data_IF_773682819904
#
_entry.id   IF_773682819904
#
_cell.length_a   1.000
_cell.length_b   1.000
_cell.length_c   1.000
_cell.angle_alpha   90.00
_cell.angle_beta   90.00
_cell.angle_gamma   90.00
#
_symmetry.space_group_name_H-M   'P 1'
#
loop_
_entity.id
_entity.type
_entity.pdbx_description
1 polymer ?
#
# COMPACT_ATOMS: atom_id res chain seq x y z
N UNK A 1 12.10 -52.81 -31.15
CA UNK A 1 10.92 -51.73 -30.92
C UNK A 1 11.63 -50.18 -30.72
N UNK A 2 11.30 -49.41 -31.06
CA UNK A 2 11.72 -47.68 -30.73
C UNK A 2 10.41 -47.19 -30.22
N UNK A 3 11.22 -46.99 -28.94
CA UNK A 3 10.17 -46.26 -27.88
C UNK A 3 9.81 -44.69 -28.19
N UNK A 4 9.13 -43.78 -28.82
CA UNK A 4 9.03 -42.45 -29.02
C UNK A 4 8.35 -42.28 -27.63
N UNK A 5 9.72 -41.17 -27.79
CA UNK A 5 9.49 -40.24 -26.37
C UNK A 5 8.94 -39.31 -26.45
N UNK A 6 7.34 -38.71 -26.46
CA UNK A 6 6.83 -37.65 -26.33
C UNK A 6 7.58 -36.96 -25.21
N UNK A 7 7.70 -35.80 -25.76
CA UNK A 7 7.97 -34.31 -24.47
C UNK A 7 7.41 -33.61 -24.61
N UNK A 8 6.22 -33.40 -23.56
CA UNK A 8 4.97 -32.59 -23.24
C UNK A 8 6.19 -31.56 -23.39
N UNK A 9 5.92 -30.59 -24.15
CA UNK A 9 5.81 -29.30 -23.79
C UNK A 9 5.19 -28.38 -22.74
N UNK A 10 4.89 -28.23 -21.23
CA UNK A 10 4.47 -27.51 -20.73
C UNK A 10 4.37 -26.23 -21.10
N UNK A 11 4.05 -25.07 -21.76
CA UNK A 11 4.03 -23.59 -21.74
C UNK A 11 3.50 -23.43 -20.80
N UNK A 12 4.35 -22.88 -19.39
CA UNK A 12 4.06 -22.30 -18.59
C UNK A 12 3.68 -20.56 -19.03
N UNK A 13 2.64 -20.61 -19.24
CA UNK A 13 2.14 -18.93 -19.57
C UNK A 13 1.98 -18.00 -17.78
N UNK A 14 3.37 -17.13 -17.93
CA UNK A 14 3.16 -16.69 -16.77
C UNK A 14 1.79 -15.94 -16.92
N UNK A 15 1.07 -15.92 -16.16
CA UNK A 15 0.02 -14.97 -16.03
C UNK A 15 0.35 -13.76 -15.39
N UNK A 16 0.01 -12.87 -16.10
CA UNK A 16 0.55 -11.43 -15.24
C UNK A 16 -0.44 -11.26 -14.06
N UNK A 17 0.15 -11.24 -13.41
CA UNK A 17 -1.02 -10.99 -12.30
C UNK A 17 -0.58 -9.62 -12.15
N UNK A 18 -1.98 -9.05 -11.43
CA UNK A 18 -1.88 -7.49 -11.40
C UNK A 18 -1.19 -7.15 -9.92
N UNK A 19 -0.44 -6.05 -10.21
CA UNK A 19 0.64 -5.56 -9.15
C UNK A 19 -0.20 -4.67 -8.71
N UNK A 20 -0.75 -4.24 -7.60
CA UNK A 20 -0.87 -3.01 -6.44
C UNK A 20 0.33 -1.80 -6.25
N UNK A 21 1.37 -1.95 -6.92
CA UNK A 21 2.72 -1.77 -6.93
C UNK A 21 2.14 -0.44 -8.02
N UNK A 22 2.32 -1.18 -9.15
CA UNK A 22 2.32 -0.67 -10.51
C UNK A 22 0.95 0.51 -10.89
N UNK A 23 -0.36 -0.27 -10.04
CA UNK A 23 -0.98 0.71 -9.79
C UNK A 23 -0.90 2.22 -8.86
N UNK A 24 -0.44 1.87 -7.65
CA UNK A 24 -0.44 2.86 -7.21
C UNK A 24 0.33 3.93 -7.66
N UNK A 25 1.82 3.41 -7.83
CA UNK A 25 2.95 4.33 -9.05
C UNK A 25 2.03 5.18 -9.95
N UNK A 26 1.59 4.60 -10.76
CA UNK A 26 0.38 4.99 -11.67
C UNK A 26 -0.15 6.69 -11.00
N UNK A 27 -1.09 5.82 -10.29
CA UNK A 27 -1.94 6.94 -9.29
C UNK A 27 -1.18 8.48 -8.76
N UNK A 28 0.27 7.67 -8.20
CA UNK A 28 0.74 8.71 -8.18
C UNK A 28 1.29 10.03 -8.51
N UNK A 29 1.68 9.47 -9.94
CA UNK A 29 2.26 10.38 -10.80
C UNK A 29 1.00 10.97 -11.62
N UNK A 30 -0.42 10.89 -11.73
CA UNK A 30 -0.65 11.47 -12.64
C UNK A 30 -2.51 11.52 -11.67
N UNK A 31 -2.70 11.66 -10.01
CA UNK A 31 -3.68 12.31 -9.59
C UNK A 31 -4.11 13.59 -9.79
N UNK A 32 -3.29 14.51 -10.08
CA UNK A 32 -3.51 15.85 -10.39
C UNK A 32 -3.45 16.10 -11.73
N UNK A 33 -3.33 15.63 -12.59
CA UNK A 33 -2.99 15.98 -13.95
C UNK A 33 -3.54 14.46 -15.02
N UNK A 34 -4.03 15.25 -16.15
CA UNK A 34 -5.21 14.28 -17.18
C UNK A 34 -3.60 13.31 -17.53
N UNK A 35 -3.64 12.03 -17.97
CA UNK A 35 -2.72 11.37 -18.98
C UNK A 35 -3.32 11.59 -20.46
N UNK A 36 -2.69 12.04 -21.22
CA UNK A 36 -2.90 12.68 -23.06
C UNK A 36 -3.22 11.52 -23.65
N UNK A 37 -2.67 10.38 -23.12
CA UNK A 37 -3.15 8.99 -23.61
C UNK A 37 -4.30 8.67 -23.95
N UNK A 38 -5.34 8.99 -23.00
CA UNK A 38 -6.51 8.30 -22.51
C UNK A 38 -7.50 9.71 -22.95
N UNK A 39 -8.58 9.66 -23.16
CA UNK A 39 -9.59 10.38 -23.10
C UNK A 39 -9.73 11.01 -21.66
N UNK A 40 -10.26 12.47 -21.65
CA UNK A 40 -10.41 13.18 -20.59
C UNK A 40 -11.99 13.52 -20.11
N UNK A 41 -13.03 12.82 -19.59
CA UNK A 41 -14.12 12.86 -19.31
C UNK A 41 -14.43 13.49 -18.09
N UNK A 42 -13.43 15.04 -17.95
CA UNK A 42 -13.92 15.83 -16.72
C UNK A 42 -15.54 16.38 -16.48
N UNK A 43 -15.42 17.01 -18.05
CA UNK A 43 -16.72 17.28 -18.66
C UNK A 43 -17.92 16.60 -18.85
N UNK A 44 -18.14 15.30 -19.22
CA UNK A 44 -18.74 14.11 -19.61
C UNK A 44 -19.02 13.33 -18.78
N UNK A 45 -19.62 13.77 -17.46
CA UNK A 45 -19.82 13.01 -15.99
C UNK A 45 -19.14 13.33 -14.84
N UNK A 46 -17.50 13.17 -15.39
CA UNK A 46 -16.66 12.98 -14.67
C UNK A 46 -15.41 11.58 -15.13
N UNK A 47 -14.33 12.13 -14.02
CA UNK A 47 -13.57 11.16 -14.71
C UNK A 47 -12.57 10.32 -13.65
N UNK A 48 -13.41 9.68 -13.07
CA UNK A 48 -13.27 8.75 -11.80
C UNK A 48 -13.06 7.77 -11.68
N UNK A 49 -13.90 7.04 -12.51
CA UNK A 49 -13.49 5.28 -12.83
C UNK A 49 -12.79 5.60 -14.53
N UNK A 50 -12.79 5.99 -14.81
CA UNK A 50 -11.44 6.06 -15.76
C UNK A 50 -10.03 6.54 -15.45
N UNK A 51 -10.14 7.15 -14.24
CA UNK A 51 -8.67 6.95 -13.66
C UNK A 51 -8.28 6.01 -12.86
N UNK A 52 -9.38 5.60 -12.09
CA UNK A 52 -9.31 4.55 -11.59
C UNK A 52 -9.10 3.16 -12.83
N UNK A 53 -10.00 3.07 -13.59
CA UNK A 53 -9.32 2.05 -15.35
C UNK A 53 -7.60 2.38 -15.69
N UNK A 54 -7.30 3.50 -15.60
CA UNK A 54 -5.98 4.06 -16.40
C UNK A 54 -5.05 2.79 -15.28
N UNK A 55 -5.28 3.22 -13.45
CA UNK A 55 -4.42 2.43 -12.67
C UNK A 55 -4.06 0.97 -12.71
N UNK A 56 -5.73 0.52 -12.85
CA UNK A 56 -5.59 -0.66 -12.82
C UNK A 56 -4.95 -1.54 -14.30
N UNK A 57 -5.13 -0.82 -15.12
CA UNK A 57 -4.19 -1.37 -16.97
C UNK A 57 -2.74 -0.61 -16.82
N UNK A 58 -2.54 0.15 -15.45
CA UNK A 58 -1.26 0.22 -15.43
C UNK A 58 -0.24 -1.15 -14.14
N UNK A 59 -1.26 -1.56 -13.76
CA UNK A 59 -0.90 -2.36 -12.58
C UNK A 59 -1.50 -3.81 -13.08
N UNK A 60 -1.26 -3.74 -14.98
CA UNK A 60 -1.30 -5.26 -15.27
C UNK A 60 -2.97 -6.40 -15.60
N UNK A 61 -3.96 -5.34 -14.90
CA UNK A 61 -5.36 -5.77 -14.81
C UNK A 61 -5.72 -6.00 -16.37
N UNK A 62 -6.04 -6.43 -17.43
CA UNK A 62 -6.78 -6.95 -18.57
C UNK A 62 -8.26 -6.31 -18.18
N UNK A 63 -8.84 -4.98 -18.09
CA UNK A 63 -10.10 -4.92 -17.84
C UNK A 63 -10.75 -4.48 -19.38
N UNK A 64 -9.54 -4.56 -21.05
CA UNK A 64 -9.85 -3.38 -22.04
C UNK A 64 -11.29 -4.57 -22.56
N UNK A 65 -11.83 -5.66 -22.25
CA UNK A 65 -12.68 -6.03 -22.78
C UNK A 65 -14.33 -5.86 -21.84
N UNK A 66 -14.13 -4.91 -21.36
CA UNK A 66 -15.48 -3.99 -20.27
C UNK A 66 -15.67 -2.97 -20.59
N UNK A 67 -14.67 -2.29 -21.60
CA UNK A 67 -14.80 -1.18 -22.32
C UNK A 67 -16.18 -0.87 -22.58
N UNK A 68 -17.14 -1.35 -23.47
CA UNK A 68 -18.45 -1.29 -23.73
C UNK A 68 -18.10 0.34 -24.62
N UNK A 69 -19.38 0.78 -25.26
CA UNK A 69 -19.17 1.53 -26.19
C UNK A 69 -18.49 3.03 -26.03
N UNK A 70 -18.03 3.22 -24.84
CA UNK A 70 -18.13 4.55 -24.21
C UNK A 70 -16.31 4.93 -23.64
N UNK A 71 -15.93 4.03 -23.51
CA UNK A 71 -14.45 3.64 -23.60
C UNK A 71 -13.36 4.08 -24.60
N UNK A 72 -12.69 4.74 -24.13
CA UNK A 72 -11.24 5.05 -24.65
C UNK A 72 -10.02 4.35 -24.25
N UNK A 73 -9.26 3.52 -25.30
CA UNK A 73 -7.91 3.41 -24.74
C UNK A 73 -8.19 2.22 -23.95
N UNK A 74 -9.21 1.43 -24.08
CA UNK A 74 -8.99 0.58 -23.03
C UNK A 74 -9.69 0.79 -21.82
N UNK A 75 -10.41 1.74 -20.88
CA UNK A 75 -10.76 2.09 -19.84
C UNK A 75 -12.33 1.79 -19.94
N UNK A 76 -12.40 1.51 -18.56
CA UNK A 76 -13.85 1.70 -18.29
C UNK A 76 -14.27 2.72 -17.23
N UNK A 77 -14.90 4.09 -18.30
CA UNK A 77 -15.52 5.37 -17.57
C UNK A 77 -16.73 5.36 -16.82
N UNK A 78 -17.55 4.16 -16.67
CA UNK A 78 -18.22 4.20 -15.91
C UNK A 78 -18.77 3.36 -14.90
N UNK A 79 -18.74 4.13 -13.44
CA UNK A 79 -18.49 3.29 -12.80
C UNK A 79 -19.14 1.72 -12.23
N UNK A 80 -20.79 1.81 -12.71
CA UNK A 80 -21.19 0.23 -12.57
C UNK A 80 -20.69 -0.61 -13.42
N UNK A 81 -20.49 -0.51 -14.72
CA UNK A 81 -19.09 -0.84 -15.68
C UNK A 81 -18.40 -1.13 -14.91
N UNK A 82 -17.83 -0.06 -14.00
CA UNK A 82 -16.05 -1.02 -13.66
C UNK A 82 -16.17 -1.79 -12.42
N UNK A 83 -17.16 -1.46 -11.94
CA UNK A 83 -17.96 -2.83 -10.63
C UNK A 83 -17.69 -4.10 -11.04
N UNK A 84 -18.79 -4.04 -12.29
CA UNK A 84 -19.08 -4.89 -13.09
C UNK A 84 -17.90 -5.89 -13.17
N UNK A 85 -17.07 -5.15 -14.26
CA UNK A 85 -15.89 -5.64 -14.58
C UNK A 85 -15.17 -6.30 -13.69
N UNK A 86 -14.39 -5.35 -12.33
CA UNK A 86 -13.82 -6.11 -11.26
C UNK A 86 -14.26 -7.32 -10.86
N UNK A 87 -15.44 -7.34 -10.95
CA UNK A 87 -16.38 -9.07 -10.56
C UNK A 87 -16.35 -9.83 -11.45
N UNK A 88 -16.16 -9.61 -12.77
CA UNK A 88 -16.05 -10.72 -13.65
C UNK A 88 -14.24 -11.04 -13.80
N UNK A 89 -13.38 -10.19 -13.63
CA UNK A 89 -12.35 -10.52 -13.48
C UNK A 89 -11.94 -11.50 -12.03
N UNK A 90 -12.88 -11.70 -11.56
CA UNK A 90 -12.63 -12.75 -10.06
C UNK A 90 -12.45 -11.24 -9.12
N UNK A 91 -12.56 -10.33 -9.00
CA UNK A 91 -12.23 -10.06 -7.82
C UNK A 91 -13.38 -9.77 -6.91
N UNK A 92 -13.14 -10.11 -5.08
CA UNK A 92 -13.99 -9.49 -4.40
C UNK A 92 -14.33 -8.79 -4.21
N UNK A 93 -15.90 -8.74 -3.64
CA UNK A 93 -16.41 -7.24 -3.27
C UNK A 93 -17.18 -7.48 -2.22
N UNK A 94 -17.22 -6.45 -1.40
CA UNK A 94 -18.40 -6.47 -0.03
C UNK A 94 -18.51 -4.99 0.17
N UNK A 95 -20.27 -4.48 0.73
CA UNK A 95 -20.63 -3.43 0.83
C UNK A 95 -20.17 -2.72 2.08
N UNK A 96 -19.73 -3.74 3.18
CA UNK A 96 -19.25 -3.13 4.25
C UNK A 96 -17.75 -3.67 4.11
N UNK A 97 -16.85 -2.39 4.96
CA UNK A 97 -15.96 -2.90 5.07
C UNK A 97 -14.85 -4.32 5.40
N UNK A 98 -14.35 -4.98 4.70
CA UNK A 98 -13.56 -6.45 5.62
C UNK A 98 -13.26 -5.87 6.74
N UNK A 99 -13.18 -7.08 7.59
CA UNK A 99 -12.07 -6.83 8.81
C UNK A 99 -11.38 -6.83 9.31
N UNK A 100 -10.15 -7.09 7.71
CA UNK A 100 -8.64 -6.95 7.66
C UNK A 100 -8.45 -5.96 7.53
N UNK A 101 -9.22 -4.54 6.73
CA UNK A 101 -9.38 -3.61 5.99
C UNK A 101 -9.46 -3.78 4.72
N UNK A 102 -9.61 -3.21 3.83
CA UNK A 102 -9.30 -2.87 1.79
C UNK A 102 -7.86 -3.59 1.60
N UNK A 103 -7.06 -3.53 0.40
CA UNK A 103 -5.57 -4.44 0.52
C UNK A 103 -5.66 -2.66 -0.42
N UNK A 104 -4.43 -2.32 -0.46
CA UNK A 104 -3.44 -1.22 -1.68
C UNK A 104 -3.75 -1.57 -2.93
N UNK A 105 -3.73 -0.86 -3.87
CA UNK A 105 -4.14 -1.15 -5.29
C UNK A 105 -5.59 -1.65 -5.38
N UNK A 106 -6.81 -1.61 -4.08
CA UNK A 106 -8.18 -2.08 -3.97
C UNK A 106 -8.83 -0.77 -4.98
N UNK A 107 -10.17 -1.01 -4.80
CA UNK A 107 -11.07 0.15 -5.35
C UNK A 107 -12.01 0.55 -4.31
N UNK A 108 -12.64 1.63 -4.21
CA UNK A 108 -13.94 1.73 -3.29
C UNK A 108 -14.67 2.63 -4.37
N UNK A 109 -15.91 2.43 -4.36
CA UNK A 109 -17.06 3.04 -5.18
C UNK A 109 -18.17 3.73 -3.83
N UNK A 110 -18.46 4.57 -3.99
CA UNK A 110 -19.29 5.54 -3.45
C UNK A 110 -20.59 6.07 -4.00
N UNK A 111 -21.25 6.33 -3.27
CA UNK A 111 -22.89 6.73 -3.78
C UNK A 111 -23.84 5.95 -4.40
N UNK A 112 -23.38 5.00 -4.04
CA UNK A 112 -24.13 3.51 -4.72
C UNK A 112 -23.78 3.63 -6.39
N UNK A 113 -22.50 3.90 -6.61
CA UNK A 113 -21.43 4.02 -8.21
C UNK A 113 -21.75 5.07 -8.75
N UNK A 114 -21.89 6.51 -7.75
CA UNK A 114 -21.61 8.03 -8.18
C UNK A 114 -20.26 7.76 -8.23
N UNK A 115 -19.44 7.21 -7.66
CA UNK A 115 -18.10 7.94 -7.25
C UNK A 115 -16.98 6.53 -7.56
N UNK A 116 -15.55 6.88 -8.09
CA UNK A 116 -14.69 5.51 -7.34
C UNK A 116 -13.40 6.29 -7.63
N UNK A 117 -12.51 5.47 -6.41
CA UNK A 117 -11.04 5.75 -5.98
C UNK A 117 -10.41 4.49 -5.99
N UNK A 118 -8.69 4.97 -6.20
CA UNK A 118 -7.84 4.09 -6.19
C UNK A 118 -7.55 3.72 -4.72
N UNK A 119 -7.52 2.78 -4.16
CA UNK A 119 -6.94 2.92 -2.67
C UNK A 119 -5.30 2.52 -2.80
N UNK A 120 -4.54 3.96 -2.41
CA UNK A 120 -2.77 3.59 -2.19
C UNK A 120 -2.37 3.53 -0.99
N UNK A 121 -3.19 3.06 -0.35
CA UNK A 121 -2.73 2.81 1.12
C UNK A 121 -4.21 1.66 1.46
N UNK A 122 -3.77 0.42 2.11
CA UNK A 122 -4.73 -0.45 2.77
C UNK A 122 -5.35 0.09 3.83
N UNK A 123 -5.76 -0.99 4.34
CA UNK A 123 -6.26 -0.99 5.92
C UNK A 123 -8.06 -0.73 5.81
N UNK A 124 -8.39 -0.37 7.43
CA UNK A 124 -9.72 0.14 7.74
C UNK A 124 -9.65 1.32 7.62
N UNK A 125 -8.57 2.27 7.67
CA UNK A 125 -8.52 3.88 6.95
C UNK A 125 -7.68 4.01 6.05
N UNK A 126 -8.56 3.58 4.71
CA UNK A 126 -7.28 3.39 3.59
C UNK A 126 -7.18 5.15 3.08
N UNK A 127 -6.07 5.30 2.74
CA UNK A 127 -5.71 6.44 1.68
C UNK A 127 -5.92 6.20 -0.22
N UNK A 128 -6.59 7.05 -0.10
CA UNK A 128 -6.97 6.88 -2.08
C UNK A 128 -6.61 7.88 -2.46
N UNK A 129 -6.37 7.70 -4.48
CA UNK A 129 -6.46 8.58 -5.41
C UNK A 129 -7.63 8.39 -5.72
N UNK A 130 -7.87 9.85 -6.63
CA UNK A 130 -9.20 10.28 -7.48
C UNK A 130 -9.29 11.03 -8.63
N UNK A 131 -9.96 11.02 -9.41
CA UNK A 131 -10.05 12.49 -10.14
C UNK A 131 -11.69 12.94 -10.10
N UNK A 132 -11.83 13.68 -10.52
CA UNK A 132 -13.25 14.56 -10.36
C UNK A 132 -13.02 15.48 -9.28
N UNK A 133 -12.58 15.41 -7.94
CA UNK A 133 -11.72 16.33 -6.86
C UNK A 133 -9.86 15.28 -6.93
N UNK A 134 -9.66 16.14 -7.70
CA UNK A 134 -8.28 15.28 -7.64
C UNK A 134 -7.49 15.40 -6.66
N UNK A 135 -7.05 14.03 -5.72
CA UNK A 135 -6.73 13.81 -4.62
C UNK A 135 -5.89 12.78 -4.94
N UNK A 136 -4.40 12.22 -3.78
CA UNK A 136 -3.68 11.27 -3.68
C UNK A 136 -3.28 11.27 -1.98
N UNK A 137 -3.69 10.05 -1.44
CA UNK A 137 -3.87 10.48 0.07
C UNK A 137 -5.20 10.81 0.61
N UNK A 138 -6.04 11.21 0.05
CA UNK A 138 -7.10 11.13 0.70
C UNK A 138 -7.97 10.39 1.63
N UNK A 139 -8.53 10.54 2.63
CA UNK A 139 -9.27 9.53 3.53
C UNK A 139 -10.40 9.01 2.39
N UNK A 140 -10.30 7.38 2.97
CA UNK A 140 -11.00 6.48 1.59
C UNK A 140 -12.31 6.02 2.64
N UNK A 141 -12.54 6.71 3.35
CA UNK A 141 -13.67 6.41 4.50
C UNK A 141 -14.93 7.49 4.42
N UNK A 142 -14.91 8.13 3.21
CA UNK A 142 -16.32 9.15 3.04
C UNK A 142 -17.24 9.06 2.12
N UNK A 143 -18.30 9.57 1.82
CA UNK A 143 -19.62 9.23 1.38
C UNK A 143 -20.23 7.83 1.63
N UNK A 144 -21.83 7.76 1.42
CA UNK A 144 -22.61 6.88 1.38
C UNK A 144 -22.66 5.81 0.68
N UNK A 145 -23.27 4.84 0.61
CA UNK A 145 -23.34 3.51 -0.42
C UNK A 145 -21.86 2.70 -1.13
N UNK A 146 -21.12 2.88 -0.29
CA UNK A 146 -19.88 2.33 0.00
C UNK A 146 -19.50 0.84 -0.99
N UNK A 147 -18.99 0.37 -1.95
CA UNK A 147 -18.46 -1.14 -1.56
C UNK A 147 -17.18 -1.36 -2.23
N UNK A 148 -16.65 -2.16 -1.52
CA UNK A 148 -15.21 -2.34 -1.77
C UNK A 148 -15.01 -3.89 -2.55
N UNK A 149 -13.83 -3.21 -3.55
CA UNK A 149 -13.14 -4.27 -4.34
C UNK A 149 -11.78 -4.59 -4.13
N UNK A 150 -11.41 -5.58 -4.39
CA UNK A 150 -9.90 -6.25 -4.16
C UNK A 150 -9.74 -7.62 -5.15
N UNK A 151 -8.60 -7.91 -5.43
CA UNK A 151 -7.59 -8.71 -6.11
C UNK A 151 -7.86 -10.21 -4.95
N UNK A 152 -8.38 -11.05 -5.20
CA UNK A 152 -8.38 -12.05 -4.04
C UNK A 152 -6.90 -13.05 -4.12
N UNK A 153 -6.73 -12.79 -5.30
CA UNK A 153 -5.03 -13.49 -5.85
C UNK A 153 -3.93 -12.73 -5.01
N UNK A 154 -4.06 -11.41 -5.05
CA UNK A 154 -3.76 -10.59 -4.31
C UNK A 154 -3.73 -10.78 -2.70
N UNK A 155 -3.82 -11.85 -2.55
CA UNK A 155 -3.72 -12.23 -1.33
C UNK A 155 -3.65 -11.85 -0.15
N UNK A 156 -3.78 -11.93 1.20
CA UNK A 156 -3.79 -11.83 2.37
C UNK A 156 -2.41 -11.53 2.67
N UNK A 157 -1.66 -11.72 1.47
CA UNK A 157 -0.30 -10.94 1.70
C UNK A 157 -0.61 -9.36 1.99
N UNK A 158 -0.88 -8.89 3.23
CA UNK A 158 -0.51 -7.12 3.00
C UNK A 158 0.49 -7.27 1.99
N UNK A 159 0.26 -6.24 1.38
CA UNK A 159 0.72 -5.81 -0.10
C UNK A 159 2.27 -6.76 0.07
N UNK A 160 2.68 -7.10 -1.24
CA UNK A 160 4.22 -7.33 -1.06
C UNK A 160 5.12 -5.89 -1.03
N UNK A 161 5.66 -6.62 0.56
CA UNK A 161 6.49 -5.49 1.62
C UNK A 161 7.54 -5.08 0.07
N UNK A 162 7.51 -3.75 0.03
CA UNK A 162 9.00 -3.63 -0.84
C UNK A 162 9.85 -3.48 0.30
N UNK A 163 10.84 -3.98 0.36
CA UNK A 163 11.80 -3.39 1.28
C UNK A 163 13.03 -3.01 0.28
N UNK A 164 12.98 -1.51 1.07
CA UNK A 164 14.42 -0.77 0.91
C UNK A 164 15.56 -1.68 1.43
N UNK A 165 17.07 -1.43 0.59
CA UNK A 165 18.16 -2.11 0.99
C UNK A 165 18.35 -1.91 2.42
N UNK A 166 19.34 -2.75 2.87
CA UNK A 166 19.72 -2.84 4.11
C UNK A 166 20.43 -1.56 4.63
N UNK A 167 20.23 -0.58 5.55
CA UNK A 167 20.95 0.25 6.12
C UNK A 167 21.96 -0.18 7.27
N UNK A 168 23.59 0.29 7.38
CA UNK A 168 24.15 0.61 8.23
C UNK A 168 23.77 1.49 9.51
N UNK A 169 23.24 1.55 10.42
CA UNK A 169 23.44 2.58 11.18
C UNK A 169 24.22 3.00 12.03
N UNK A 170 25.22 4.33 11.38
CA UNK A 170 26.31 4.61 12.35
C UNK A 170 25.81 5.90 12.57
N UNK A 171 24.98 6.45 12.35
CA UNK A 171 24.81 8.13 12.65
C UNK A 171 23.23 8.20 12.35
N UNK A 172 22.36 8.33 13.24
CA UNK A 172 21.06 7.97 13.35
C UNK A 172 20.60 9.94 12.42
N UNK A 173 21.75 10.45 12.99
CA UNK A 173 21.31 12.14 12.74
C UNK A 173 21.83 12.37 10.81
N UNK A 174 21.82 11.38 10.49
CA UNK A 174 22.63 11.36 8.91
C UNK A 174 20.90 11.18 8.02
N UNK A 175 20.35 12.77 7.37
CA UNK A 175 19.53 12.71 7.01
C UNK A 175 19.74 12.16 5.42
N UNK A 176 20.26 11.95 4.95
CA UNK A 176 20.54 11.51 3.65
C UNK A 176 20.62 9.64 3.00
N UNK A 177 21.60 8.89 4.70
CA UNK A 177 22.13 7.51 4.81
C UNK A 177 21.58 6.92 5.84
N UNK A 178 21.33 7.51 6.85
CA UNK A 178 21.83 7.18 8.46
C UNK A 178 19.90 6.55 8.39
N UNK A 179 18.99 6.34 8.06
CA UNK A 179 17.49 5.99 8.39
C UNK A 179 17.31 5.21 6.95
N UNK A 180 15.98 4.12 7.35
CA UNK A 180 15.27 3.35 6.34
C UNK A 180 13.97 3.23 6.55
N UNK A 181 13.48 4.13 5.19
CA UNK A 181 12.43 4.47 4.80
C UNK A 181 12.41 5.60 3.40
N UNK A 182 11.36 5.95 2.86
CA UNK A 182 11.34 7.04 2.03
C UNK A 182 9.69 7.63 2.73
N UNK A 183 10.68 8.98 2.85
CA UNK A 183 9.48 9.98 2.89
C UNK A 183 8.09 10.34 2.14
N UNK A 184 6.66 10.30 2.53
CA UNK A 184 5.69 10.29 1.91
C UNK A 184 5.14 8.62 2.20
N UNK A 185 6.05 7.92 2.58
CA UNK A 185 5.07 6.42 2.42
C UNK A 185 5.44 6.03 3.60
N UNK A 186 4.05 5.03 4.11
CA UNK A 186 4.08 5.04 5.47
C UNK A 186 4.75 3.25 5.54
N UNK A 187 5.70 3.40 6.94
CA UNK A 187 6.58 1.76 6.99
C UNK A 187 5.39 0.89 7.74
N UNK A 188 5.35 -0.25 6.96
CA UNK A 188 4.48 -1.30 7.38
C UNK A 188 4.89 -2.24 7.80
N UNK A 189 6.44 -2.56 7.96
CA UNK A 189 7.28 -3.50 8.56
C UNK A 189 8.82 -3.34 8.91
N UNK A 190 9.29 -3.90 9.68
CA UNK A 190 10.77 -3.52 9.92
C UNK A 190 11.51 -4.40 10.21
N UNK A 191 12.93 -4.82 9.53
CA UNK A 191 13.43 -5.71 10.36
C UNK A 191 14.86 -5.16 10.40
N UNK A 192 15.33 -6.08 11.88
CA UNK A 192 16.25 -5.06 12.41
C UNK A 192 17.31 -6.42 13.09
N UNK A 193 18.69 -6.68 12.11
CA UNK A 193 19.92 -7.58 12.53
C UNK A 193 20.30 -7.59 14.13
N UNK A 194 21.04 -8.37 14.48
CA UNK A 194 20.93 -8.36 15.93
C UNK A 194 19.97 -7.58 17.09
N UNK A 195 18.84 -7.70 16.89
CA UNK A 195 18.25 -7.07 18.02
C UNK A 195 17.17 -7.45 18.37
N UNK A 196 16.22 -7.52 19.61
CA UNK A 196 14.84 -7.68 19.85
C UNK A 196 14.34 -6.53 19.57
N UNK A 197 12.71 -6.84 18.99
CA UNK A 197 11.89 -5.45 19.33
C UNK A 197 10.25 -5.86 18.52
N UNK A 198 9.87 -5.19 18.71
CA UNK A 198 8.43 -4.93 18.18
C UNK A 198 8.04 -3.78 17.83
N UNK A 199 6.79 -3.46 16.91
CA UNK A 199 6.10 -2.48 16.58
C UNK A 199 4.89 -1.93 16.89
N UNK A 200 4.46 -1.52 16.85
CA UNK A 200 3.07 -0.98 16.75
C UNK A 200 1.96 -0.41 15.56
N UNK A 201 1.00 -0.91 15.07
CA UNK A 201 0.46 -0.59 14.08
C UNK A 201 -0.52 0.84 14.16
N UNK A 202 -0.34 1.16 13.25
CA UNK A 202 -1.41 2.58 13.44
C UNK A 202 -2.90 2.35 13.86
N UNK A 203 -3.32 2.71 14.07
CA UNK A 203 -4.71 2.16 14.98
C UNK A 203 -5.09 1.23 15.74
N UNK A 204 -4.07 0.07 15.57
CA UNK A 204 -3.99 -0.94 16.31
C UNK A 204 -3.28 -1.21 17.64
N UNK A 205 -2.48 -1.90 17.83
CA UNK A 205 -1.64 -2.83 18.65
C UNK A 205 -0.06 -2.80 18.49
N UNK A 206 0.18 -2.67 19.75
CA UNK A 206 1.89 -3.73 20.15
C UNK A 206 1.62 -5.43 19.09
N UNK A 207 2.70 -5.50 18.68
CA UNK A 207 2.84 -6.71 17.83
C UNK A 207 3.37 -7.28 18.82
N UNK A 208 3.56 -8.92 18.41
CA UNK A 208 4.89 -9.82 19.24
C UNK A 208 6.31 -9.48 18.95
N UNK A 209 6.68 -9.79 19.58
CA UNK A 209 8.30 -9.46 19.46
C UNK A 209 9.03 -10.57 18.73
N UNK A 210 9.78 -9.79 17.51
CA UNK A 210 10.67 -10.59 16.97
C UNK A 210 12.05 -10.11 17.11
N UNK A 211 12.54 -11.42 16.96
CA UNK A 211 14.30 -11.23 16.85
C UNK A 211 15.45 -11.33 15.58
N UNK A 212 16.65 -11.07 15.51
CA UNK A 212 17.24 -11.54 14.19
C UNK A 212 16.80 -11.62 12.93
N UNK A 213 16.60 -10.03 12.95
CA UNK A 213 15.89 -9.67 11.01
C UNK A 213 14.74 -10.58 10.91
N UNK A 214 13.90 -11.31 12.05
CA UNK A 214 12.38 -11.16 11.49
C UNK A 214 11.44 -10.47 11.14
N UNK A 215 10.44 -10.69 10.83
CA UNK A 215 10.13 -9.16 9.74
C UNK A 215 8.97 -9.01 11.10
N UNK A 216 8.59 -7.73 11.92
CA UNK A 216 7.73 -6.78 12.40
C UNK A 216 7.45 -5.71 11.64
N UNK A 217 6.03 -6.42 11.95
CA UNK A 217 4.79 -5.71 10.86
C UNK A 217 4.28 -6.64 9.89
N UNK A 218 2.98 -6.10 9.58
CA UNK A 218 2.18 -6.89 8.67
C UNK A 218 1.58 -6.95 7.17
N UNK A 219 2.22 -5.20 6.91
CA UNK A 219 1.58 -4.37 5.92
C UNK A 219 0.92 -3.59 6.42
N UNK A 220 0.14 -3.08 7.60
CA UNK A 220 -0.52 -2.04 8.29
C UNK A 220 0.78 -1.02 8.54
N UNK A 221 0.15 0.36 8.23
CA UNK A 221 1.21 1.43 8.17
C UNK A 221 1.52 1.31 10.05
N UNK A 222 2.59 1.43 10.57
CA UNK A 222 3.58 1.64 11.80
C UNK A 222 3.49 3.10 12.32
N UNK A 223 3.00 3.05 13.81
CA UNK A 223 3.46 4.20 14.42
C UNK A 223 4.24 4.04 15.37
N UNK A 224 5.03 3.22 15.67
CA UNK A 224 5.82 3.05 16.75
C UNK A 224 6.68 1.53 16.78
N UNK A 225 7.77 2.04 17.32
CA UNK A 225 8.83 1.04 17.09
C UNK A 225 9.29 1.00 18.83
N UNK A 226 10.04 -0.30 19.50
CA UNK A 226 9.99 -0.26 20.51
C UNK A 226 11.48 -1.48 20.20
N UNK A 227 12.63 -1.13 20.52
CA UNK A 227 13.82 -1.94 20.15
C UNK A 227 14.62 -2.21 22.05
N UNK A 228 14.93 -3.61 22.11
CA UNK A 228 15.75 -3.94 23.41
C UNK A 228 17.38 -3.67 23.11
N UNK A 229 17.67 -3.11 24.43
CA UNK A 229 19.29 -3.67 24.42
C UNK A 229 20.06 -2.05 24.57
N UNK A 230 19.30 -1.12 24.79
CA UNK A 230 19.87 0.58 24.93
C UNK A 230 20.26 0.88 23.66
N UNK A 231 19.98 0.41 22.63
CA UNK A 231 20.20 0.83 21.54
C UNK A 231 19.81 2.22 21.10
N UNK A 232 19.88 3.03 20.78
CA UNK A 232 19.54 4.71 20.82
C UNK A 232 18.64 5.11 18.90
N UNK A 233 17.27 5.08 19.18
CA UNK A 233 16.37 5.02 17.68
C UNK A 233 15.76 6.13 17.48
N UNK A 234 15.46 6.26 16.64
CA UNK A 234 14.35 7.49 16.56
C UNK A 234 13.25 7.22 15.20
N UNK A 235 12.22 7.84 15.06
CA UNK A 235 11.29 7.51 13.94
C UNK A 235 10.83 9.25 13.31
N UNK A 236 10.46 8.93 11.81
CA UNK A 236 10.34 10.38 11.55
C UNK A 236 8.64 9.85 11.29
N UNK A 237 7.61 11.10 11.44
CA UNK A 237 6.25 11.26 11.09
C UNK A 237 5.76 11.39 9.77
N UNK A 238 4.93 10.69 9.02
CA UNK A 238 4.44 10.67 7.63
C UNK A 238 4.15 12.21 7.54
N UNK A 239 4.41 13.05 7.27
CA UNK A 239 4.20 14.62 6.38
C UNK A 239 4.58 15.09 7.66
N UNK A 240 5.40 15.10 8.57
CA UNK A 240 5.80 15.42 9.98
C UNK A 240 7.40 15.69 9.80
N UNK A 241 8.16 15.39 10.74
CA UNK A 241 9.45 15.48 11.06
C UNK A 241 9.99 14.54 11.72
N UNK A 242 11.42 14.05 12.21
CA UNK A 242 11.96 13.15 12.72
C UNK A 242 11.88 13.62 14.71
N UNK A 243 11.81 12.70 15.26
CA UNK A 243 10.88 12.53 16.85
C UNK A 243 12.67 12.42 17.45
N UNK A 244 12.68 13.11 18.34
CA UNK A 244 14.02 12.94 19.83
C UNK A 244 13.70 11.55 19.88
N UNK A 245 15.54 10.93 19.80
CA UNK A 245 15.45 9.49 19.60
C UNK A 245 15.82 8.71 21.48
N UNK A 246 15.37 7.91 21.49
CA UNK A 246 14.93 7.10 22.25
C UNK A 246 15.51 5.95 22.28
N UNK A 247 16.50 5.40 23.66
CA UNK A 247 17.10 4.15 24.38
C UNK A 247 16.15 2.95 24.90
N UNK A 248 15.27 3.26 25.45
CA UNK A 248 13.99 2.78 26.14
C UNK A 248 13.43 1.66 25.27
N UNK A 249 12.74 0.81 26.39
CA UNK A 249 12.25 -0.17 25.76
C UNK A 249 10.98 -0.36 26.99
N UNK A 250 9.72 0.10 26.68
CA UNK A 250 8.73 0.14 27.68
C UNK A 250 7.25 0.56 26.47
N UNK A 251 6.84 -0.54 26.46
CA UNK A 251 5.79 -0.16 25.78
C UNK A 251 4.06 0.66 26.73
N UNK A 252 4.31 0.83 27.45
CA UNK A 252 3.74 1.89 28.27
C UNK A 252 4.56 3.26 28.68
N UNK A 253 4.95 3.44 28.37
CA UNK A 253 6.13 4.95 28.54
C UNK A 253 6.21 5.64 27.52
N UNK A 254 5.11 6.47 26.86
CA UNK A 254 5.28 7.12 25.56
C UNK A 254 6.54 8.46 25.26
N UNK A 255 6.96 8.46 26.70
CA UNK A 255 7.86 9.79 26.09
C UNK A 255 9.04 9.43 25.77
N UNK A 256 9.87 7.77 26.55
CA UNK A 256 10.80 7.55 26.57
C UNK A 256 11.36 6.26 26.22
N UNK A 257 10.09 5.26 26.04
CA UNK A 257 9.63 3.26 26.06
C UNK A 257 10.35 3.21 24.64
N UNK A 258 10.08 3.86 23.88
CA UNK A 258 9.54 3.69 21.65
C UNK A 258 9.73 5.16 21.47
N UNK A 259 9.99 4.68 20.13
CA UNK A 259 10.43 6.00 19.22
C UNK A 259 8.84 5.69 18.43
N UNK A 260 8.13 6.80 18.40
CA UNK A 260 6.38 7.03 17.92
C UNK A 260 5.85 8.13 18.78
N UNK A 261 4.72 7.99 17.66
CA UNK A 261 3.38 8.87 18.60
C UNK A 261 1.97 8.11 17.80
N UNK A 262 1.26 7.21 18.80
CA UNK A 262 0.60 6.35 18.73
C UNK A 262 -0.98 7.03 17.96
N UNK A 263 -1.17 6.73 16.85
CA UNK A 263 -2.36 7.03 15.63
C UNK A 263 -1.18 8.16 14.60
N UNK A 264 0.16 8.66 15.20
CA UNK A 264 0.84 9.25 13.78
C UNK A 264 1.93 7.93 13.14
N UNK A 265 1.33 7.73 12.29
CA UNK A 265 2.57 6.98 10.91
C UNK A 265 3.51 7.31 10.64
N UNK A 266 4.25 6.80 10.70
CA UNK A 266 5.91 6.89 10.48
C UNK A 266 6.37 6.34 9.42
N UNK A 267 6.94 7.21 8.36
CA UNK A 267 7.51 7.11 6.96
C UNK A 267 9.40 6.96 7.17
N UNK A 268 9.87 7.19 8.07
CA UNK A 268 11.24 6.17 8.42
C UNK A 268 11.85 5.86 9.78
N UNK A 269 12.95 5.25 9.61
CA UNK A 269 13.53 4.64 10.93
C UNK A 269 14.77 4.75 10.92
N UNK A 270 15.24 5.31 12.30
CA UNK A 270 17.21 5.40 12.34
C UNK A 270 17.78 4.41 13.65
N UNK A 271 18.60 3.83 13.22
CA UNK A 271 18.80 3.18 14.44
C UNK A 271 20.40 2.96 14.34
N UNK A 272 21.19 3.59 15.89
CA UNK A 272 22.18 3.25 16.01
C UNK A 272 22.95 2.07 16.05
N UNK A 273 24.01 1.95 15.34
CA UNK A 273 24.66 0.68 15.61
C UNK A 273 24.31 -0.76 15.02
N UNK A 274 22.99 -0.55 14.81
CA UNK A 274 22.50 -1.82 13.58
C UNK A 274 22.35 -1.71 12.71
N UNK A 275 21.94 -2.77 11.85
CA UNK A 275 21.74 -2.80 10.44
C UNK A 275 20.27 -3.46 10.02
N UNK A 276 19.44 -2.78 9.35
CA UNK A 276 18.06 -2.89 9.52
C UNK A 276 17.90 -2.25 8.09
N UNK A 277 16.17 -2.85 7.84
CA UNK A 277 15.24 -2.73 6.36
C UNK A 277 14.47 -2.05 6.90
N UNK A 278 13.52 -1.10 6.55
CA UNK A 278 11.89 -0.99 6.17
C UNK A 278 11.16 -1.47 5.21
N UNK A 279 10.56 -1.83 5.00
CA UNK A 279 9.36 -2.01 4.47
C UNK A 279 8.06 -1.30 3.97
N UNK A 280 7.54 -1.13 2.72
CA UNK A 280 6.35 -0.06 2.50
C UNK A 280 5.51 -0.53 1.73
#
# INVERSE_FOLDING_TARGET
MKYLLILSLYLIGSTISYSADKAVAYAKQWAYKRNSKYHDYSNEGGDCANFVSQCLIAGGLGISSCTGSYGQGGTVPYVPNLENCLISKGWKSSSSMPSKGIPKGGVITYYNGGHAVLVVQGGTSPLVAGHTTDVYGGNGIYGYGRKYFWDPSGSDSGGSISWYPYVNGYNIYDVNNGYAGDFGNAVVALKVQGATYTVHETGGSWLSEVSNDQVAGRGNPLDGVAIKGGVEYRVHILGGGWLEPVTGYDLNDEDYGFAGILGQTIDAVAINGKTYASGH
#
